data_IF_302376712234
#
_entry.id   IF_302376712234
#
_cell.length_a   1.000
_cell.length_b   1.000
_cell.length_c   1.000
_cell.angle_alpha   90.00
_cell.angle_beta   90.00
_cell.angle_gamma   90.00
#
_symmetry.space_group_name_H-M   'P 1'
#
loop_
_entity.id
_entity.type
_entity.pdbx_description
1 polymer ?
#
# COMPACT_ATOMS: atom_id res chain seq x y z
N UNK A 1 -21.22 -12.45 18.48
CA UNK A 1 -20.32 -13.22 17.77
C UNK A 1 -19.63 -11.56 17.09
N UNK A 2 -18.00 -11.93 17.26
CA UNK A 2 -17.22 -10.98 16.40
C UNK A 2 -17.00 -11.39 15.16
N UNK A 3 -17.67 -11.48 14.13
CA UNK A 3 -17.18 -11.68 12.83
C UNK A 3 -15.54 -10.89 12.58
N UNK A 4 -14.91 -12.07 12.43
CA UNK A 4 -13.48 -11.74 11.94
C UNK A 4 -13.47 -11.33 10.97
N UNK A 5 -12.93 -10.51 10.54
CA UNK A 5 -12.62 -9.76 9.55
C UNK A 5 -11.85 -10.36 8.45
N UNK A 6 -12.86 -10.58 7.41
CA UNK A 6 -11.97 -11.31 6.49
C UNK A 6 -10.71 -10.78 6.15
N UNK A 7 -9.43 -11.30 5.90
CA UNK A 7 -8.53 -10.58 5.36
C UNK A 7 -8.59 -10.16 3.85
N UNK A 8 -8.02 -9.06 3.82
CA UNK A 8 -8.43 -8.24 2.66
C UNK A 8 -7.19 -9.35 1.18
N UNK A 9 -7.68 -9.26 0.41
CA UNK A 9 -6.84 -9.89 -0.54
C UNK A 9 -5.98 -9.13 -1.21
N UNK A 10 -4.73 -9.81 -1.11
CA UNK A 10 -3.45 -9.60 -1.77
C UNK A 10 -3.29 -7.78 -2.40
N UNK A 11 -4.36 -8.44 -3.91
CA UNK A 11 -4.74 -7.33 -4.84
C UNK A 11 -5.49 -6.34 -4.64
N UNK A 12 -6.20 -6.27 -3.71
CA UNK A 12 -6.82 -5.28 -3.06
C UNK A 12 -5.51 -4.24 -2.34
N UNK A 13 -5.08 -5.42 -1.04
CA UNK A 13 -4.13 -4.11 -0.78
C UNK A 13 -3.05 -3.59 -1.66
N UNK A 14 -2.58 -4.15 -2.63
CA UNK A 14 -1.87 -3.37 -3.39
C UNK A 14 -2.19 -2.63 -4.20
N UNK A 15 -3.63 -2.36 -4.72
CA UNK A 15 -4.04 -1.49 -5.11
C UNK A 15 -4.66 -0.07 -4.42
N UNK A 16 -5.03 -0.64 -3.12
CA UNK A 16 -5.45 0.59 -1.82
C UNK A 16 -3.75 0.68 -1.64
N UNK A 17 -2.85 0.27 -0.95
CA UNK A 17 -1.37 1.10 -0.81
C UNK A 17 -0.93 1.87 -2.32
N UNK A 18 -1.25 1.55 -3.51
CA UNK A 18 -1.02 2.61 -4.43
C UNK A 18 -1.88 3.40 -4.36
N UNK A 19 -3.39 3.62 -4.28
CA UNK A 19 -3.80 4.98 -3.95
C UNK A 19 -3.53 5.87 -3.17
N UNK A 20 -3.07 5.16 -1.88
CA UNK A 20 -2.61 6.20 -0.37
C UNK A 20 -1.30 6.18 -0.64
N UNK A 21 -0.81 5.79 -1.10
CA UNK A 21 1.10 6.74 -1.51
C UNK A 21 0.83 7.02 -2.43
N UNK A 22 0.18 6.96 -3.74
CA UNK A 22 0.10 8.56 -4.92
C UNK A 22 -0.77 9.97 -3.78
N UNK A 23 -1.72 9.66 -3.09
CA UNK A 23 -2.03 10.89 -2.33
C UNK A 23 -0.98 11.34 -1.44
N UNK A 24 -0.05 11.16 -0.97
CA UNK A 24 1.02 11.13 -0.11
C UNK A 24 2.24 11.74 -0.85
N UNK A 25 2.70 11.22 -2.05
CA UNK A 25 3.44 11.61 -2.49
C UNK A 25 2.93 12.87 -3.27
N UNK A 26 1.23 13.48 -3.90
CA UNK A 26 0.50 14.57 -3.84
C UNK A 26 1.13 15.29 -2.99
N UNK A 27 1.68 15.56 -1.73
CA UNK A 27 1.74 16.05 -0.36
C UNK A 27 0.10 16.32 0.74
N UNK A 28 -0.87 15.13 0.12
CA UNK A 28 -1.33 14.30 1.44
C UNK A 28 -0.92 14.36 2.40
N UNK A 29 -0.77 14.59 3.76
CA UNK A 29 -1.14 14.25 5.44
C UNK A 29 -1.12 13.17 5.94
N UNK A 30 -0.56 11.78 6.47
CA UNK A 30 -1.25 11.11 7.29
C UNK A 30 -2.98 11.00 7.36
N UNK A 31 -3.17 12.04 8.39
CA UNK A 31 -4.25 12.56 8.94
C UNK A 31 -5.34 12.56 7.72
N UNK A 32 -5.47 13.52 6.55
CA UNK A 32 -5.92 13.44 5.48
C UNK A 32 -6.56 12.25 5.49
N UNK A 33 -4.99 11.22 4.45
CA UNK A 33 -5.36 9.93 4.28
C UNK A 33 -6.45 9.19 5.13
N UNK A 34 -5.90 9.13 6.25
CA UNK A 34 -7.01 8.11 7.04
C UNK A 34 -8.18 8.37 7.11
N UNK A 35 -8.51 9.78 7.14
CA UNK A 35 -10.00 10.49 7.02
C UNK A 35 -10.84 9.57 5.46
N UNK A 36 -9.75 10.15 4.23
CA UNK A 36 -10.40 9.64 2.77
C UNK A 36 -10.82 7.94 3.06
N UNK A 37 -9.63 7.53 3.33
CA UNK A 37 -9.91 5.84 3.38
C UNK A 37 -10.48 5.15 4.67
N UNK A 38 -10.97 5.92 5.49
CA UNK A 38 -12.00 5.73 6.74
C UNK A 38 -10.85 4.64 7.51
N UNK A 39 -9.49 4.69 7.86
CA UNK A 39 -8.75 3.63 8.07
C UNK A 39 -7.95 4.13 9.21
N UNK A 40 -7.85 3.38 10.10
CA UNK A 40 -6.57 3.87 10.95
C UNK A 40 -5.31 4.04 10.47
N UNK A 41 -4.62 4.87 10.98
CA UNK A 41 -3.20 5.29 10.92
C UNK A 41 -2.26 4.40 10.07
N UNK A 42 -2.19 3.26 11.22
CA UNK A 42 -1.11 2.38 10.86
C UNK A 42 -1.59 1.28 9.89
N UNK A 43 -2.85 1.43 10.16
CA UNK A 43 -3.19 0.85 8.50
C UNK A 43 -2.99 0.97 7.29
N UNK A 44 -3.29 2.32 7.28
CA UNK A 44 -2.81 3.14 5.58
C UNK A 44 -1.15 3.23 5.70
N UNK A 45 -0.67 3.24 6.93
CA UNK A 45 0.56 3.25 6.72
C UNK A 45 1.30 2.14 6.23
N UNK A 46 0.82 0.47 7.01
CA UNK A 46 1.02 -0.55 6.38
C UNK A 46 0.25 -0.87 5.01
N UNK A 47 -0.40 -0.34 4.78
CA UNK A 47 -0.38 -0.81 2.83
C UNK A 47 0.42 0.34 2.00
N UNK A 48 0.75 1.44 2.46
CA UNK A 48 1.52 2.23 1.51
C UNK A 48 3.14 1.43 1.71
N UNK A 49 3.74 0.99 2.76
CA UNK A 49 4.67 -0.15 2.62
C UNK A 49 4.40 -1.25 1.73
N UNK A 50 3.55 -1.93 2.28
CA UNK A 50 3.43 -3.18 0.92
C UNK A 50 3.39 -2.61 -0.49
N UNK A 51 2.84 -1.71 -1.02
CA UNK A 51 3.00 -0.97 -2.22
C UNK A 51 4.53 -1.07 -2.49
N UNK A 52 5.00 -0.32 -1.49
CA UNK A 52 6.84 0.35 -1.50
C UNK A 52 7.47 -1.28 -1.89
N UNK A 53 7.30 -2.01 -0.91
CA UNK A 53 7.93 -2.99 -0.84
C UNK A 53 7.34 -4.21 -2.11
N UNK A 54 6.80 -4.20 -2.70
CA UNK A 54 6.29 -4.84 -4.19
C UNK A 54 6.76 -4.46 -5.54
N UNK A 55 6.68 -2.81 -5.30
CA UNK A 55 7.37 -2.00 -6.39
C UNK A 55 9.04 -2.22 -6.17
N UNK A 56 9.47 -2.29 -5.66
CA UNK A 56 11.32 -2.33 -5.10
C UNK A 56 11.43 -4.12 -5.30
N UNK A 57 10.51 -4.73 -5.03
CA UNK A 57 11.05 -6.25 -5.83
C UNK A 57 10.99 -6.09 -7.03
N UNK A 58 9.96 -5.60 -7.48
CA UNK A 58 9.76 -5.73 -9.10
C UNK A 58 10.59 -5.31 -9.87
N UNK A 59 11.37 -3.48 -9.44
CA UNK A 59 12.47 -3.07 -9.85
C UNK A 59 13.77 -4.46 -9.62
N UNK A 60 13.71 -4.67 -8.36
CA UNK A 60 15.07 -5.88 -8.65
C UNK A 60 15.20 -7.11 -9.85
N UNK A 61 13.79 -7.20 -9.56
CA UNK A 61 13.72 -8.58 -10.55
C UNK A 61 14.10 -7.59 -12.29
N UNK A 62 13.49 -6.86 -13.00
CA UNK A 62 13.74 -6.37 -13.92
C UNK A 62 15.45 -5.96 -14.05
N UNK A 63 15.74 -5.37 -12.81
CA UNK A 63 17.31 -5.20 -13.32
C UNK A 63 18.04 -6.68 -13.53
N UNK A 64 17.34 -7.67 -12.64
CA UNK A 64 18.33 -8.81 -12.97
C UNK A 64 18.29 -9.44 -13.91
N UNK A 65 17.13 -8.94 -14.93
CA UNK A 65 16.89 -9.50 -16.07
C UNK A 65 17.66 -8.77 -17.45
N UNK A 66 17.97 -7.58 -16.75
CA UNK A 66 19.05 -6.56 -17.63
C UNK A 66 20.25 -6.63 -18.02
N UNK A 67 20.73 -7.83 -16.89
CA UNK A 67 22.11 -7.96 -16.77
C UNK A 67 22.10 -9.94 -17.18
N UNK A 68 21.16 -10.32 -18.11
CA UNK A 68 21.51 -11.46 -18.69
C UNK A 68 21.66 -11.63 -20.11
#
# INVERSE_FOLDING_TARGET
MAKAKKPMSRRTELRLGREIQEQYDRGASWAAITVDFDMPKYKVQRLARIYREDCDRRAHQNQLTLFK
#
